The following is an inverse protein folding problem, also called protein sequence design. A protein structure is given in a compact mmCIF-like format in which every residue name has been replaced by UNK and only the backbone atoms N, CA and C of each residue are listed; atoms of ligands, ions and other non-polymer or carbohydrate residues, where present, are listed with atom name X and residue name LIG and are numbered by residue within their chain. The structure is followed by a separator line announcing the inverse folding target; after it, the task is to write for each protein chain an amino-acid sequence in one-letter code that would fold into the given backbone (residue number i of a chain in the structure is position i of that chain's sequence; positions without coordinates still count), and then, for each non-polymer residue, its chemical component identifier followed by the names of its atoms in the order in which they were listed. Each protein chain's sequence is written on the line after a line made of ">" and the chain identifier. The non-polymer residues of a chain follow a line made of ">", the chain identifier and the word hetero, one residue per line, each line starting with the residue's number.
data_IF_603816630987
#
_entry.id   IF_603816630987
#
_cell.length_a   1.000
_cell.length_b   1.000
_cell.length_c   1.000
_cell.angle_alpha   90.00
_cell.angle_beta   90.00
_cell.angle_gamma   90.00
#
_symmetry.space_group_name_H-M   'P 1'
#
loop_
_entity.id
_entity.type
_entity.pdbx_description
1 polymer ?
#
# COMPACT_ATOMS: atom_id res chain seq x y z
N UNK A 1 -14.14 32.16 -10.87
CA UNK A 1 -14.21 31.92 -9.31
C UNK A 1 -13.28 31.70 -8.54
N UNK A 2 -12.79 31.93 -7.72
CA UNK A 2 -11.86 31.18 -6.60
C UNK A 2 -12.38 30.18 -6.13
N UNK A 3 -14.04 30.10 -5.78
CA UNK A 3 -14.13 28.98 -5.08
C UNK A 3 -14.16 27.99 -6.29
N UNK A 4 -14.39 28.19 -7.61
CA UNK A 4 -14.77 26.39 -7.99
C UNK A 4 -13.10 26.14 -8.28
N UNK A 5 -11.92 27.02 -8.09
CA UNK A 5 -10.79 26.13 -8.38
C UNK A 5 -10.24 25.67 -7.35
N UNK A 6 -10.73 26.12 -6.08
CA UNK A 6 -10.44 25.40 -4.64
C UNK A 6 -11.25 24.27 -4.55
N UNK A 7 -12.51 24.49 -5.04
CA UNK A 7 -12.97 22.93 -4.87
C UNK A 7 -12.70 21.81 -5.83
N UNK A 8 -12.13 21.87 -6.80
CA UNK A 8 -11.67 20.98 -7.87
C UNK A 8 -10.40 20.67 -6.92
N UNK A 9 -9.53 21.54 -6.58
CA UNK A 9 -8.44 21.23 -5.72
C UNK A 9 -8.75 20.16 -4.84
N UNK A 10 -9.30 20.48 -3.50
CA UNK A 10 -10.00 19.58 -2.74
C UNK A 10 -10.48 18.31 -3.15
N UNK A 11 -11.52 18.03 -4.22
CA UNK A 11 -12.36 17.05 -4.60
C UNK A 11 -11.14 15.79 -5.08
N UNK A 12 -10.09 16.85 -5.76
CA UNK A 12 -9.13 15.58 -6.40
C UNK A 12 -7.98 15.42 -5.13
N UNK A 13 -7.60 15.77 -4.18
CA UNK A 13 -6.99 15.55 -3.05
C UNK A 13 -7.90 14.68 -1.95
N UNK A 14 -8.78 14.73 -2.05
CA UNK A 14 -9.45 14.18 -1.12
C UNK A 14 -9.96 12.46 -2.03
N UNK A 15 -10.30 13.14 -3.13
CA UNK A 15 -10.30 11.79 -3.99
C UNK A 15 -9.24 10.53 -3.89
N UNK A 16 -7.70 11.42 -3.92
CA UNK A 16 -6.39 10.04 -3.49
C UNK A 16 -6.76 9.71 -2.58
N UNK A 17 -6.63 10.90 -1.23
CA UNK A 17 -6.75 10.28 0.16
C UNK A 17 -7.71 8.76 0.22
N UNK A 18 -8.76 9.18 -0.39
CA UNK A 18 -10.10 8.05 -0.62
C UNK A 18 -9.51 6.49 -1.40
N UNK A 19 -8.54 6.99 -2.51
CA UNK A 19 -8.05 5.85 -2.96
C UNK A 19 -7.02 5.00 -2.32
N UNK A 20 -6.10 6.06 -1.49
CA UNK A 20 -5.14 5.59 -0.85
C UNK A 20 -5.89 4.39 0.38
N UNK A 21 -6.73 5.28 1.23
CA UNK A 21 -7.80 4.84 2.21
C UNK A 21 -8.39 2.95 1.98
N UNK A 22 -9.14 3.15 0.56
CA UNK A 22 -10.03 1.82 -0.12
C UNK A 22 -8.37 1.00 -0.02
N UNK A 23 -7.01 1.40 -0.57
CA UNK A 23 -6.31 -0.09 -0.56
C UNK A 23 -6.22 -0.42 0.27
N UNK A 24 -6.01 0.80 1.87
CA UNK A 24 -5.50 -0.08 3.34
C UNK A 24 -6.90 -0.35 3.80
N UNK A 25 -8.23 -0.74 3.34
CA UNK A 25 -9.30 -1.45 4.09
C UNK A 25 -9.55 -2.33 3.72
N UNK A 26 -7.48 -2.99 4.04
CA UNK A 26 -8.20 -4.80 3.87
C UNK A 26 -7.23 -5.40 4.42
N UNK A 27 -6.96 -6.38 5.62
CA UNK A 27 -6.16 -6.69 6.84
C UNK A 27 -5.20 -7.75 5.94
N UNK A 28 -5.18 -8.13 4.86
CA UNK A 28 -4.13 -8.57 4.19
C UNK A 28 -3.08 -7.59 3.37
N UNK A 29 -3.50 -6.45 2.97
CA UNK A 29 -2.96 -5.29 2.66
C UNK A 29 -2.21 -5.04 3.43
N UNK A 30 -2.64 -4.95 4.69
CA UNK A 30 -1.62 -3.78 5.62
C UNK A 30 -0.79 -4.96 6.51
N UNK A 31 -0.90 -6.17 6.06
CA UNK A 31 0.26 -6.80 6.63
C UNK A 31 1.37 -7.14 5.56
N UNK A 32 0.57 -7.00 3.98
CA UNK A 32 1.83 -6.95 3.35
C UNK A 32 2.82 -5.90 3.26
N UNK A 33 2.55 -4.74 3.60
CA UNK A 33 2.60 -3.05 3.82
C UNK A 33 4.04 -3.44 4.83
N UNK A 34 3.75 -3.43 5.84
CA UNK A 34 4.32 -3.78 7.04
C UNK A 34 5.84 -4.88 6.78
N UNK A 35 5.06 -6.09 5.90
CA UNK A 35 6.29 -6.91 5.99
C UNK A 35 7.34 -5.75 4.88
N UNK A 36 6.42 -4.92 4.25
CA UNK A 36 7.21 -4.80 2.80
C UNK A 36 8.42 -3.29 3.53
N UNK A 37 7.72 -2.56 4.81
CA UNK A 37 8.24 -1.62 5.52
C UNK A 37 9.83 -2.05 6.30
N UNK A 38 9.73 -3.45 6.36
CA UNK A 38 10.91 -4.45 6.54
C UNK A 38 12.36 -4.31 5.51
N UNK A 39 11.83 -4.88 4.15
CA UNK A 39 12.80 -4.66 3.02
C UNK A 39 11.87 -5.20 2.09
N UNK A 40 12.53 -4.83 0.80
CA UNK A 40 12.52 -5.68 -0.39
C UNK A 40 12.05 -6.66 0.00
N UNK A 41 10.64 -7.50 -0.80
CA UNK A 41 10.72 -9.20 -0.91
C UNK A 41 9.67 -9.82 -2.13
N UNK A 42 10.19 -10.75 -2.58
CA UNK A 42 9.53 -11.19 -3.61
C UNK A 42 8.35 -11.48 -2.93
N UNK A 43 7.56 -11.87 -4.52
CA UNK A 43 5.97 -12.24 -4.77
C UNK A 43 6.10 -13.41 -3.52
N UNK A 44 6.45 -14.44 -4.10
CA UNK A 44 6.95 -15.52 -3.34
C UNK A 44 7.44 -15.60 -1.82
N UNK A 45 8.04 -14.90 -1.20
CA UNK A 45 8.33 -15.14 0.08
C UNK A 45 7.19 -14.15 0.51
N UNK A 46 6.39 -13.19 0.07
CA UNK A 46 5.48 -12.20 0.93
C UNK A 46 4.56 -13.51 0.88
N UNK A 47 4.21 -14.12 0.10
CA UNK A 47 3.11 -15.10 0.26
C UNK A 47 2.97 -16.53 1.11
N UNK A 48 3.97 -16.46 1.63
CA UNK A 48 4.45 -17.72 2.06
C UNK A 48 4.47 -16.65 3.94
N UNK A 49 5.12 -15.93 3.95
CA UNK A 49 5.16 -14.94 4.95
C UNK A 49 3.54 -14.49 5.84
N UNK A 50 2.98 -14.30 5.04
CA UNK A 50 1.53 -13.96 4.84
C UNK A 50 0.52 -15.12 5.21
N UNK A 51 1.33 -16.19 4.79
CA UNK A 51 -0.01 -16.94 4.66
C UNK A 51 -1.24 -17.11 3.63
N UNK A 52 -0.55 -16.59 2.70
CA UNK A 52 -1.65 -16.32 1.56
C UNK A 52 -1.22 -17.16 0.53
N UNK A 53 -2.14 -17.69 -0.32
CA UNK A 53 -1.35 -18.05 -1.54
C UNK A 53 -1.08 -17.24 -2.65
N UNK A 54 -0.21 -17.80 -3.68
CA UNK A 54 0.66 -16.78 -4.67
C UNK A 54 -0.54 -15.94 -5.11
N UNK A 55 -1.76 -16.64 -5.97
CA UNK A 55 -2.50 -15.49 -6.70
C UNK A 55 -3.11 -14.63 -5.64
N UNK A 56 -3.26 -15.10 -4.40
CA UNK A 56 -4.11 -14.07 -3.36
C UNK A 56 -3.24 -12.96 -2.97
N UNK A 57 -1.91 -13.42 -2.86
CA UNK A 57 -1.10 -12.22 -2.23
C UNK A 57 -0.79 -11.69 -3.55
N UNK A 58 -0.59 -11.95 -4.70
CA UNK A 58 -0.82 -11.25 -6.29
C UNK A 58 -1.44 -9.87 -6.02
N UNK A 59 -2.98 -10.54 -6.04
CA UNK A 59 -3.91 -9.35 -6.28
C UNK A 59 -3.95 -8.31 -5.31
N UNK A 60 -3.55 -8.66 -3.85
CA UNK A 60 -3.16 -7.59 -2.93
C UNK A 60 -2.27 -6.88 -3.10
N UNK A 61 -1.23 -7.77 -3.93
CA UNK A 61 0.21 -6.29 -4.22
C UNK A 61 -0.52 -5.49 -5.06
N UNK A 62 -1.23 -6.29 -6.45
CA UNK A 62 -1.64 -5.56 -7.29
C UNK A 62 -2.41 -4.17 -6.58
N UNK A 63 -3.90 -4.26 -6.08
CA UNK A 63 -4.26 -3.03 -5.93
C UNK A 63 -3.43 -2.03 -4.91
N UNK A 64 -2.33 -2.40 -4.16
CA UNK A 64 -1.46 -1.88 -3.57
C UNK A 64 -0.40 -0.89 -4.48
N UNK A 65 0.03 -1.74 -5.36
CA UNK A 65 0.58 -0.87 -6.62
C UNK A 65 0.00 0.39 -7.48
N UNK A 66 -1.57 -0.35 -7.58
CA UNK A 66 -2.73 0.68 -8.21
C UNK A 66 -2.76 1.89 -6.83
N UNK A 67 -2.67 1.84 -6.29
CA UNK A 67 -2.68 2.86 -5.29
C UNK A 67 -1.51 4.18 -4.85
N UNK A 68 -0.67 3.60 -6.09
CA UNK A 68 1.10 3.78 -5.91
C UNK A 68 1.68 3.84 -4.36
N UNK A 69 1.30 2.67 -3.28
CA UNK A 69 1.82 2.82 -2.08
C UNK A 69 2.99 1.65 -2.19
N UNK A 70 3.28 1.06 -3.77
CA UNK A 70 4.35 0.34 -3.67
C UNK A 70 4.53 0.41 -5.36
N UNK A 71 5.68 -0.29 -5.17
CA UNK A 71 6.50 -0.27 -6.75
C UNK A 71 7.11 -2.03 -6.99
N UNK A 72 7.18 -2.30 -7.87
CA UNK A 72 7.73 -3.67 -8.59
C UNK A 72 8.98 -3.52 -9.38
N UNK A 73 9.83 -4.90 -9.47
CA UNK A 73 10.92 -4.61 -10.54
C UNK A 73 11.01 -6.30 -10.52
N UNK A 74 11.56 -6.63 -11.58
CA UNK A 74 11.80 -7.85 -12.17
C UNK A 74 13.56 -8.02 -12.27
N UNK A 75 13.29 -9.46 -11.36
CA UNK A 75 15.16 -9.91 -11.37
C UNK A 75 15.06 -11.17 -11.93
N UNK A 76 14.91 -11.20 -13.49
CA UNK A 76 14.83 -12.80 -14.01
C UNK A 76 13.26 -13.50 -13.91
N UNK A 77 13.32 -14.39 -13.10
CA UNK A 77 12.19 -15.24 -13.11
C UNK A 77 11.66 -14.45 -11.92
N UNK A 78 11.84 -13.61 -10.76
CA UNK A 78 11.17 -13.17 -9.77
C UNK A 78 10.45 -11.85 -9.79
N UNK A 79 9.40 -11.35 -9.21
CA UNK A 79 8.84 -10.10 -9.43
C UNK A 79 9.76 -9.63 -7.48
N UNK A 80 10.16 -8.94 -7.30
CA UNK A 80 10.36 -8.07 -5.87
C UNK A 80 9.14 -6.60 -6.00
N UNK A 81 8.82 -6.43 -4.60
CA UNK A 81 8.09 -5.15 -4.20
C UNK A 81 8.66 -4.65 -3.23
N UNK A 82 8.45 -3.14 -3.09
CA UNK A 82 9.36 -2.22 -1.87
C UNK A 82 8.16 -1.53 -2.41
N UNK A 83 8.21 -0.62 -0.62
CA UNK A 83 7.09 0.74 -0.40
C UNK A 83 7.83 1.75 -1.66
N UNK A 84 6.70 2.52 -2.45
CA UNK A 84 7.18 3.51 -3.42
C UNK A 84 7.73 4.46 -2.68
N UNK A 85 7.87 5.29 -1.27
CA UNK A 85 7.84 6.24 -0.87
C UNK A 85 8.14 6.13 0.74
N UNK A 86 9.68 6.51 1.79
CA UNK A 86 9.56 6.85 3.10
C UNK A 86 8.24 6.91 3.63
N UNK A 87 6.80 7.59 3.40
CA UNK A 87 5.70 8.32 3.70
C UNK A 87 4.75 6.92 3.56
N UNK A 88 4.91 6.09 3.13
CA UNK A 88 3.84 4.89 3.41
C UNK A 88 4.30 4.18 4.14
N UNK A 89 5.47 4.00 5.16
CA UNK A 89 6.05 3.56 6.49
C UNK A 89 5.52 4.66 7.47
N UNK A 90 5.54 5.67 7.63
CA UNK A 90 4.68 6.53 8.38
C UNK A 90 2.92 6.46 8.16
N UNK A 91 2.34 6.25 7.11
CA UNK A 91 1.23 6.03 7.19
C UNK A 91 0.83 4.56 7.50
N UNK A 92 1.40 3.37 7.53
CA UNK A 92 1.55 2.22 8.26
C UNK A 92 1.91 2.78 9.71
N UNK A 93 2.83 3.44 10.28
CA UNK A 93 3.28 3.99 11.54
C UNK A 93 1.61 4.21 12.40
N UNK A 94 1.18 4.90 11.75
CA UNK A 94 -0.05 5.83 12.58
C UNK A 94 -1.12 5.59 12.66
N UNK A 95 -1.42 4.18 11.37
CA UNK A 95 -2.33 2.85 11.79
C UNK A 95 -2.02 2.35 12.80
N UNK A 96 -1.04 1.96 13.03
CA UNK A 96 -0.37 0.95 14.19
C UNK A 96 -0.68 1.93 15.71
N UNK A 97 -0.34 2.99 15.75
CA UNK A 97 -0.24 4.18 16.48
C UNK A 97 -1.34 3.92 17.10
N UNK A 98 -2.54 4.70 16.48
CA UNK A 98 -3.70 4.80 16.76
C UNK A 98 -4.87 3.63 17.33
N UNK A 99 -4.03 2.27 16.84
CA UNK A 99 -4.87 1.22 16.99
C UNK A 99 -4.44 0.56 18.51
N UNK A 100 -3.00 1.04 18.69
CA UNK A 100 -2.62 0.15 20.33
C UNK A 100 -3.09 1.36 21.58
N UNK A 101 -3.90 2.66 20.80
CA UNK A 101 -4.51 3.62 21.68
C UNK A 101 -5.60 3.22 22.31
N UNK A 102 -6.57 2.59 21.65
CA UNK A 102 -7.90 1.77 21.50
C UNK A 102 -8.36 1.14 22.47
#
# INVERSE_FOLDING_TARGET
>A
MKDASHRVFKDRLYGQFARIGKALGNPHRLELLELLAQGERSVDALATESGLTLANASQHLQALRQAGLIESRKDGLFVHYRLADPAVFELSRGLRTVSERR
#
